data_IF_488890253062
#
_entry.id   IF_488890253062
#
_cell.length_a   1.000
_cell.length_b   1.000
_cell.length_c   1.000
_cell.angle_alpha   90.00
_cell.angle_beta   90.00
_cell.angle_gamma   90.00
#
_symmetry.space_group_name_H-M   'P 1'
#
loop_
_entity.id
_entity.type
_entity.pdbx_description
1 polymer ?
#
# COMPACT_ATOMS: atom_id res chain seq x y z
N UNK A 1 17.14 18.74 18.94
CA UNK A 1 15.99 18.13 19.12
C UNK A 1 15.33 18.48 17.42
N UNK A 2 15.75 18.80 16.13
CA UNK A 2 14.38 18.46 15.44
C UNK A 2 13.09 18.30 16.31
N UNK A 3 12.22 19.22 15.93
CA UNK A 3 10.56 18.76 16.40
C UNK A 3 10.16 18.10 15.46
N UNK A 4 9.54 16.74 15.69
CA UNK A 4 8.72 15.40 15.10
C UNK A 4 7.52 16.36 14.65
N UNK A 5 7.41 16.56 13.37
CA UNK A 5 6.20 17.08 12.73
C UNK A 5 4.83 16.22 13.15
N UNK A 6 4.33 17.10 13.42
CA UNK A 6 2.84 16.47 14.28
C UNK A 6 1.70 16.22 13.30
N UNK A 7 1.97 16.55 12.12
CA UNK A 7 1.00 16.75 11.16
C UNK A 7 0.47 15.59 10.80
N UNK A 8 1.74 14.52 10.38
CA UNK A 8 1.30 13.00 9.59
C UNK A 8 0.75 11.95 10.34
N UNK A 9 0.95 11.47 11.60
CA UNK A 9 0.05 11.07 12.27
C UNK A 9 0.03 11.54 13.83
N UNK A 10 -1.02 11.86 13.95
CA UNK A 10 -1.10 12.81 15.30
C UNK A 10 -1.06 11.84 16.30
N UNK A 11 -1.41 10.74 16.21
CA UNK A 11 -1.92 9.68 17.18
C UNK A 11 -1.41 8.43 17.37
N UNK A 12 0.06 8.78 16.32
CA UNK A 12 0.90 7.22 15.85
C UNK A 12 1.62 7.24 16.92
N UNK A 13 3.14 6.30 16.88
CA UNK A 13 3.90 6.21 17.31
C UNK A 13 4.81 7.07 17.16
N UNK A 14 5.96 7.16 18.19
CA UNK A 14 7.22 8.11 17.52
C UNK A 14 7.99 7.43 16.41
N UNK A 15 8.52 8.52 15.60
CA UNK A 15 8.98 6.92 14.15
C UNK A 15 10.26 7.13 14.51
N UNK A 16 10.48 5.61 15.08
CA UNK A 16 12.07 5.65 14.85
C UNK A 16 12.36 4.27 13.81
N UNK A 17 11.25 3.74 13.10
CA UNK A 17 11.66 2.85 11.95
C UNK A 17 12.92 3.09 11.10
N UNK A 18 13.03 2.17 10.27
CA UNK A 18 14.43 2.40 9.48
C UNK A 18 13.91 2.78 7.86
N UNK A 19 12.61 2.79 7.90
CA UNK A 19 11.83 3.03 6.49
C UNK A 19 11.18 4.23 6.57
N UNK A 20 10.68 4.77 7.18
CA UNK A 20 10.30 6.16 7.26
C UNK A 20 10.96 6.97 8.09
N UNK A 21 10.87 8.45 7.85
CA UNK A 21 11.00 9.49 9.19
C UNK A 21 9.50 10.58 9.11
N UNK A 22 9.05 10.70 10.44
CA UNK A 22 8.47 12.02 10.50
C UNK A 22 7.46 12.73 9.37
N UNK A 23 8.19 12.51 8.19
CA UNK A 23 7.61 13.16 6.82
C UNK A 23 6.65 13.02 6.13
N UNK A 24 6.65 11.54 6.51
CA UNK A 24 5.61 10.50 5.65
C UNK A 24 4.99 8.99 6.81
N UNK A 25 3.66 9.01 6.39
CA UNK A 25 3.12 8.13 6.97
C UNK A 25 3.79 6.61 6.87
N UNK A 26 4.10 5.81 7.87
CA UNK A 26 4.33 4.52 8.19
C UNK A 26 3.59 3.66 7.68
N UNK A 27 3.69 3.08 6.88
CA UNK A 27 2.57 1.74 6.69
C UNK A 27 2.25 0.65 7.75
N UNK A 28 2.96 0.52 8.69
CA UNK A 28 2.43 0.07 9.75
C UNK A 28 1.32 0.94 10.91
N UNK A 29 1.52 1.82 10.66
CA UNK A 29 0.56 2.89 11.34
C UNK A 29 -0.54 2.13 11.24
N UNK A 30 -1.64 2.53 12.16
CA UNK A 30 -2.93 2.06 11.89
C UNK A 30 -3.63 3.08 10.93
N UNK A 31 -3.67 4.59 11.09
CA UNK A 31 -4.04 5.14 9.88
C UNK A 31 -3.38 4.40 8.41
N UNK A 32 -2.32 4.37 8.14
CA UNK A 32 -2.52 3.85 7.05
C UNK A 32 -3.25 2.36 6.86
N UNK A 33 -3.19 1.40 7.59
CA UNK A 33 -3.77 0.49 7.28
C UNK A 33 -4.97 0.37 7.18
N UNK A 34 -6.03 1.49 7.55
CA UNK A 34 -7.67 1.95 7.62
C UNK A 34 -7.29 2.22 5.70
N UNK A 35 -6.33 3.20 5.68
CA UNK A 35 -6.50 3.61 4.05
C UNK A 35 -6.47 2.69 3.38
N UNK A 36 -5.42 1.49 3.58
CA UNK A 36 -5.51 0.06 2.30
C UNK A 36 -6.52 -0.90 2.57
N UNK A 37 -7.62 -0.68 3.91
CA UNK A 37 -8.80 -1.24 3.70
C UNK A 37 -9.56 -0.91 3.30
N UNK A 38 -9.62 0.65 3.01
CA UNK A 38 -10.68 1.50 2.63
C UNK A 38 -10.48 1.06 1.08
N UNK A 39 -9.16 1.50 0.48
CA UNK A 39 -9.11 0.94 -0.56
C UNK A 39 -9.28 -0.38 -1.73
N UNK A 40 -9.26 -1.06 -0.60
CA UNK A 40 -9.55 -2.65 -0.74
C UNK A 40 -10.65 -2.73 -0.93
N UNK A 41 -11.97 -1.99 0.25
CA UNK A 41 -13.21 -2.23 0.59
C UNK A 41 -13.76 -1.75 -0.93
N UNK A 42 -13.64 -0.48 -1.17
CA UNK A 42 -14.02 0.06 -2.11
C UNK A 42 -13.70 -0.41 -4.03
N UNK A 43 -12.39 -0.74 -4.17
CA UNK A 43 -12.32 -1.62 -5.41
C UNK A 43 -12.67 -3.18 -5.98
N UNK A 44 -13.30 -3.50 -4.57
CA UNK A 44 -13.74 -4.54 -4.70
C UNK A 44 -15.36 -4.70 -4.86
N UNK A 45 -15.86 -3.56 -4.58
CA UNK A 45 -17.18 -3.45 -4.77
C UNK A 45 -17.31 -2.49 -6.39
N UNK A 46 -16.75 -1.81 -6.50
CA UNK A 46 -16.79 -0.96 -7.84
C UNK A 46 -16.62 -2.18 -9.19
N UNK A 47 -15.92 -2.56 -8.83
CA UNK A 47 -15.16 -3.98 -9.93
C UNK A 47 -15.70 -5.47 -9.74
N UNK A 48 -16.71 -5.65 -8.49
CA UNK A 48 -17.45 -7.14 -8.24
C UNK A 48 -16.30 -8.05 -8.25
N UNK A 49 -15.05 -8.00 -7.55
CA UNK A 49 -13.78 -8.65 -7.49
C UNK A 49 -14.02 -9.51 -5.93
N UNK A 50 -13.46 -10.28 -6.21
CA UNK A 50 -13.08 -11.19 -5.01
C UNK A 50 -11.77 -10.74 -3.73
N UNK A 51 -10.55 -10.30 -4.87
CA UNK A 51 -9.37 -9.67 -4.42
C UNK A 51 -9.27 -8.57 -5.02
N UNK A 52 -8.19 -7.49 -4.56
CA UNK A 52 -7.44 -6.83 -5.28
C UNK A 52 -5.78 -6.66 -4.56
N UNK A 53 -5.32 -6.21 -5.54
CA UNK A 53 -3.88 -5.71 -5.09
C UNK A 53 -3.23 -4.55 -5.76
N UNK A 54 -2.52 -4.23 -4.84
CA UNK A 54 -2.17 -2.71 -5.06
C UNK A 54 -0.09 -2.80 -5.83
N UNK A 55 0.11 -2.57 -7.13
CA UNK A 55 1.50 -2.51 -7.04
C UNK A 55 1.99 -1.52 -7.23
N UNK A 56 3.09 -1.16 -6.21
CA UNK A 56 4.00 0.45 -6.56
C UNK A 56 4.55 0.41 -7.75
N UNK A 57 4.25 1.22 -8.83
CA UNK A 57 4.67 1.84 -9.52
C UNK A 57 3.20 2.82 -10.44
N UNK A 58 3.48 2.19 -11.82
CA UNK A 58 2.57 3.00 -12.95
C UNK A 58 1.71 1.33 -13.44
N UNK A 59 0.94 1.59 -14.20
CA UNK A 59 0.17 0.61 -14.44
C UNK A 59 0.49 -0.88 -15.61
N UNK A 60 1.78 -0.81 -15.85
CA UNK A 60 2.79 -1.55 -16.65
C UNK A 60 3.51 -2.65 -16.09
N UNK A 61 3.25 -2.08 -14.43
CA UNK A 61 4.25 -2.83 -13.71
C UNK A 61 2.75 -3.78 -13.01
N UNK A 62 1.96 -3.54 -13.08
CA UNK A 62 0.74 -4.08 -12.87
C UNK A 62 0.65 -5.60 -13.79
N UNK A 63 0.89 -4.82 -15.17
CA UNK A 63 0.70 -5.61 -15.87
C UNK A 63 1.58 -7.03 -16.38
N UNK A 64 3.27 -6.46 -15.62
CA UNK A 64 4.30 -7.29 -15.87
C UNK A 64 4.25 -8.24 -14.50
N UNK A 65 3.29 -7.96 -13.03
CA UNK A 65 3.15 -8.25 -12.07
C UNK A 65 2.66 -10.01 -12.85
N UNK A 66 0.91 -9.56 -13.58
CA UNK A 66 0.54 -10.44 -13.58
C UNK A 66 1.01 -11.39 -14.37
N UNK A 67 1.77 -11.15 -15.67
CA UNK A 67 2.54 -12.12 -16.38
C UNK A 67 3.45 -12.66 -16.13
N UNK A 68 4.62 -12.23 -14.81
CA UNK A 68 5.25 -12.97 -14.26
C UNK A 68 4.80 -14.28 -13.42
N UNK A 69 3.97 -13.61 -12.92
CA UNK A 69 2.79 -14.90 -11.76
C UNK A 69 2.05 -15.69 -12.36
N UNK A 70 1.78 -15.49 -13.69
CA UNK A 70 0.75 -16.43 -14.56
C UNK A 70 0.95 -16.40 -15.53
N UNK A 71 1.81 -16.01 -16.42
CA UNK A 71 2.64 -16.81 -17.95
C UNK A 71 2.94 -17.62 -18.05
N UNK A 72 3.89 -18.61 -16.72
CA UNK A 72 4.86 -19.39 -17.10
C UNK A 72 3.91 -20.89 -17.35
N UNK A 73 2.80 -20.51 -17.16
CA UNK A 73 1.39 -21.75 -16.88
C UNK A 73 1.12 -22.13 -18.44
N UNK A 74 1.53 -21.69 -19.53
CA UNK A 74 1.42 -22.35 -20.73
C UNK A 74 2.83 -23.18 -21.25
N UNK A 75 2.46 -24.57 -20.96
CA UNK A 75 3.29 -25.65 -21.80
C UNK A 75 2.10 -26.05 -22.93
N UNK A 76 2.17 -25.67 -23.98
CA UNK A 76 1.50 -26.41 -24.84
C UNK A 76 1.73 -27.79 -25.24
#
# INVERSE_FOLDING_TARGET
>A
MGALLDNIDPNGLEEFSVVFTDRSLNHMSFSFQQVMNDISGMLKEVYSSDAVVIVPGGGTFGMEAVARQFGRMQKF
#
